data_IF_760844720732
#
_entry.id   IF_760844720732
#
_cell.length_a   1.000
_cell.length_b   1.000
_cell.length_c   1.000
_cell.angle_alpha   90.00
_cell.angle_beta   90.00
_cell.angle_gamma   90.00
#
_symmetry.space_group_name_H-M   'P 1'
#
loop_
_entity.id
_entity.type
_entity.pdbx_description
1 polymer ?
#
# COMPACT_ATOMS: atom_id res chain seq x y z
N UNK A 1 -26.67 8.43 -13.04
CA UNK A 1 -26.71 9.76 -13.49
C UNK A 1 -25.42 10.29 -13.65
N UNK A 2 -25.04 11.04 -14.72
CA UNK A 2 -23.96 11.33 -15.53
C UNK A 2 -23.75 12.84 -15.08
N UNK A 3 -22.05 12.57 -14.07
CA UNK A 3 -21.71 13.98 -13.29
C UNK A 3 -21.40 14.65 -14.69
N UNK A 4 -22.02 15.57 -15.20
CA UNK A 4 -22.19 16.35 -16.12
C UNK A 4 -20.52 17.24 -15.78
N UNK A 5 -19.39 17.19 -16.92
CA UNK A 5 -18.17 17.74 -16.80
C UNK A 5 -18.51 19.08 -16.37
N UNK A 6 -18.04 19.37 -15.27
CA UNK A 6 -17.79 20.82 -14.55
C UNK A 6 -16.69 21.47 -15.58
N UNK A 7 -17.03 22.08 -16.68
CA UNK A 7 -16.15 23.36 -17.16
C UNK A 7 -15.53 23.49 -16.02
N UNK A 8 -13.70 22.93 -15.98
CA UNK A 8 -12.76 24.05 -15.07
C UNK A 8 -12.06 24.51 -16.35
N UNK A 9 -12.02 26.04 -16.55
CA UNK A 9 -10.97 26.40 -17.47
C UNK A 9 -9.69 25.61 -16.82
N UNK A 10 -9.04 25.08 -17.66
CA UNK A 10 -7.13 24.32 -17.62
C UNK A 10 -6.61 25.45 -17.53
N UNK A 11 -6.19 26.05 -16.32
CA UNK A 11 -5.35 27.47 -15.78
C UNK A 11 -3.74 26.82 -16.17
N UNK A 12 -3.12 27.30 -17.25
CA UNK A 12 -2.03 26.73 -17.42
C UNK A 12 -1.16 27.23 -16.33
N UNK A 13 -0.25 26.37 -15.25
CA UNK A 13 0.38 27.43 -14.31
C UNK A 13 1.72 27.18 -15.24
N UNK A 14 2.67 27.74 -15.77
CA UNK A 14 3.78 27.54 -15.93
C UNK A 14 4.76 28.54 -14.54
N UNK A 15 6.00 27.80 -14.23
CA UNK A 15 6.82 27.93 -13.17
C UNK A 15 8.15 27.57 -13.58
N UNK A 16 9.28 28.69 -13.46
CA UNK A 16 10.55 29.17 -14.03
C UNK A 16 10.66 29.17 -15.85
N UNK A 17 9.55 29.44 -16.51
CA UNK A 17 9.05 29.57 -17.62
C UNK A 17 8.68 28.38 -18.19
N UNK A 18 8.58 27.14 -17.42
CA UNK A 18 7.89 25.70 -18.05
C UNK A 18 6.59 25.37 -17.70
N UNK A 19 6.23 24.99 -18.63
CA UNK A 19 4.77 24.48 -17.92
C UNK A 19 4.85 23.27 -16.18
N UNK A 20 4.20 23.13 -15.54
CA UNK A 20 3.94 22.44 -14.15
C UNK A 20 2.48 22.03 -14.33
N UNK A 21 2.28 20.97 -14.94
CA UNK A 21 1.23 20.15 -14.84
C UNK A 21 0.74 19.61 -13.87
N UNK A 22 1.39 19.53 -12.59
CA UNK A 22 0.86 19.01 -11.40
C UNK A 22 0.31 20.24 -10.68
N UNK A 23 1.28 21.81 -10.78
CA UNK A 23 0.68 22.95 -10.49
C UNK A 23 -0.73 23.29 -10.85
N UNK A 24 -1.10 22.77 -12.40
CA UNK A 24 -2.38 23.24 -12.99
C UNK A 24 -3.44 21.81 -12.34
N UNK A 25 -3.22 20.76 -12.08
CA UNK A 25 -3.79 19.81 -11.51
C UNK A 25 -4.50 20.20 -10.54
N UNK A 26 -3.46 20.64 -9.49
CA UNK A 26 -4.22 21.17 -8.00
C UNK A 26 -4.78 22.12 -8.32
N UNK A 27 -4.88 23.45 -8.74
CA UNK A 27 -5.17 24.49 -9.25
C UNK A 27 -6.95 23.95 -10.06
N UNK A 28 -6.83 22.87 -10.64
CA UNK A 28 -8.02 22.29 -10.98
C UNK A 28 -9.07 22.06 -10.03
N UNK A 29 -8.43 20.62 -9.25
CA UNK A 29 -8.93 20.32 -8.12
C UNK A 29 -9.81 20.97 -7.35
N UNK A 30 -9.13 22.15 -6.49
CA UNK A 30 -9.12 22.84 -5.69
C UNK A 30 -10.55 24.08 -6.02
N UNK A 31 -10.82 24.07 -7.49
CA UNK A 31 -11.62 25.23 -8.18
C UNK A 31 -12.96 24.35 -8.41
N UNK A 32 -12.55 22.73 -8.48
CA UNK A 32 -13.27 21.84 -8.33
C UNK A 32 -14.35 21.73 -6.82
N UNK A 33 -13.40 21.12 -6.16
CA UNK A 33 -13.89 20.97 -4.37
C UNK A 33 -14.70 22.00 -4.30
N UNK A 34 -13.93 23.73 -4.50
CA UNK A 34 -14.48 24.87 -3.72
C UNK A 34 -15.72 25.05 -4.21
N UNK A 35 -16.28 25.01 -5.90
CA UNK A 35 -17.62 24.61 -6.42
C UNK A 35 -18.69 23.53 -5.70
N UNK A 36 -18.01 22.71 -5.30
CA UNK A 36 -18.94 21.23 -4.74
C UNK A 36 -18.76 22.08 -3.38
N UNK A 37 -18.33 22.99 -2.87
CA UNK A 37 -18.66 23.21 -0.93
C UNK A 37 -19.34 24.31 -1.54
N UNK A 38 -19.22 24.96 -1.98
CA UNK A 38 -20.17 26.12 -1.68
C UNK A 38 -21.80 25.83 -3.11
N UNK A 39 -21.68 24.82 -3.46
CA UNK A 39 -22.98 23.94 -3.76
C UNK A 39 -23.77 23.36 -2.64
N UNK A 40 -22.98 22.64 -1.25
CA UNK A 40 -23.21 22.21 -0.40
C UNK A 40 -24.14 23.97 0.95
N UNK A 41 -22.83 24.44 0.72
CA UNK A 41 -23.11 25.51 1.64
C UNK A 41 -24.72 26.49 1.13
N UNK A 42 -24.84 26.37 -0.10
CA UNK A 42 -25.79 27.32 -0.76
C UNK A 42 -27.14 26.56 -0.13
N UNK A 43 -27.56 24.97 0.05
CA UNK A 43 -28.37 23.95 0.39
C UNK A 43 -28.96 24.40 1.50
N UNK A 44 -30.61 24.18 1.54
CA UNK A 44 -30.88 23.94 3.10
C UNK A 44 -30.27 22.99 3.81
N UNK A 45 -29.83 22.31 3.54
CA UNK A 45 -29.16 21.42 4.50
C UNK A 45 -27.62 21.72 5.40
N UNK A 46 -26.92 23.01 4.89
CA UNK A 46 -25.90 22.97 5.06
C UNK A 46 -25.48 23.43 6.56
N UNK A 47 -26.73 24.04 7.15
CA UNK A 47 -26.76 24.10 8.65
C UNK A 47 -26.20 23.12 9.50
N UNK A 48 -27.10 21.66 9.12
CA UNK A 48 -26.77 20.43 9.95
C UNK A 48 -25.81 19.49 8.90
N UNK A 49 -24.82 19.84 8.22
CA UNK A 49 -23.89 19.70 7.78
C UNK A 49 -22.11 19.91 8.54
N UNK A 50 -21.43 19.10 8.31
CA UNK A 50 -19.71 19.18 8.50
C UNK A 50 -19.27 18.53 7.46
N UNK A 51 -18.12 19.54 6.68
CA UNK A 51 -17.60 19.60 5.50
C UNK A 51 -16.17 19.30 6.22
N UNK A 52 -15.48 18.14 5.60
CA UNK A 52 -14.30 17.64 6.08
C UNK A 52 -13.40 18.30 5.05
N UNK A 53 -12.21 18.43 4.72
CA UNK A 53 -11.73 18.42 3.80
C UNK A 53 -9.95 18.31 4.13
N UNK A 54 -9.62 16.93 3.53
CA UNK A 54 -8.23 16.26 3.86
C UNK A 54 -7.41 16.22 3.13
N UNK A 55 -5.95 15.93 2.98
CA UNK A 55 -4.78 15.59 2.31
C UNK A 55 -4.56 13.94 2.66
N UNK A 56 -5.07 13.18 1.54
CA UNK A 56 -4.72 11.67 2.29
C UNK A 56 -3.10 11.18 2.42
N UNK A 57 -2.00 11.82 1.50
CA UNK A 57 -0.38 12.10 1.25
C UNK A 57 -0.28 13.18 0.66
N UNK A 58 1.35 13.19 1.16
CA UNK A 58 1.96 14.60 0.20
C UNK A 58 2.45 14.31 -0.95
N UNK A 59 2.46 14.98 -1.82
CA UNK A 59 2.28 15.06 -3.11
C UNK A 59 3.92 13.79 -3.57
N UNK A 60 3.78 12.65 -4.18
CA UNK A 60 5.03 12.34 -4.77
C UNK A 60 5.97 13.15 -5.54
N UNK A 61 7.09 12.14 -5.87
CA UNK A 61 7.71 13.03 -7.16
C UNK A 61 6.94 13.14 -8.46
N UNK A 62 6.98 14.25 -8.46
CA UNK A 62 6.12 14.82 -10.11
C UNK A 62 6.71 16.24 -10.22
N UNK A 63 6.40 16.89 -11.27
CA UNK A 63 6.51 18.14 -12.52
C UNK A 63 6.93 19.22 -10.97
N UNK A 64 6.04 19.47 -10.42
CA UNK A 64 6.18 20.74 -9.11
C UNK A 64 7.37 19.98 -7.84
N UNK A 65 7.88 18.54 -8.19
CA UNK A 65 8.71 18.20 -6.75
C UNK A 65 9.88 19.22 -5.95
N UNK A 66 10.45 19.68 -7.00
CA UNK A 66 11.51 20.50 -7.16
C UNK A 66 11.54 22.01 -6.13
N UNK A 67 10.06 22.08 -5.94
CA UNK A 67 9.45 23.34 -5.89
C UNK A 67 9.00 22.92 -4.39
N UNK A 68 8.13 21.97 -4.17
CA UNK A 68 7.42 21.47 -2.78
C UNK A 68 8.51 21.22 -1.85
N UNK A 69 10.11 20.64 -2.51
CA UNK A 69 10.81 20.07 -1.14
C UNK A 69 11.54 21.66 -0.63
N UNK A 70 11.27 22.91 -1.37
CA UNK A 70 11.91 23.77 -0.84
C UNK A 70 11.33 24.42 0.44
N UNK A 71 9.75 23.96 0.68
CA UNK A 71 9.14 24.42 2.18
C UNK A 71 8.64 22.97 2.64
N UNK A 72 8.44 23.78 4.15
CA UNK A 72 7.89 22.73 5.17
C UNK A 72 6.18 22.18 4.51
N UNK A 73 6.18 20.43 4.39
CA UNK A 73 5.38 19.43 3.67
C UNK A 73 4.45 19.29 4.63
N UNK A 74 3.22 19.76 4.64
CA UNK A 74 2.53 19.54 5.60
C UNK A 74 0.51 18.90 4.66
N UNK A 75 0.05 17.47 5.41
CA UNK A 75 -1.02 17.25 5.01
C UNK A 75 -2.19 18.48 5.46
N UNK A 76 -3.39 19.07 4.42
CA UNK A 76 -4.26 19.66 4.78
C UNK A 76 -5.27 18.66 5.91
N UNK A 77 -5.97 19.73 6.35
CA UNK A 77 -6.92 19.22 7.09
C UNK A 77 -7.66 20.48 7.46
N UNK A 78 -8.81 21.15 7.61
CA UNK A 78 -10.14 21.49 7.97
C UNK A 78 -11.38 21.13 7.74
N UNK A 79 -11.65 21.83 9.11
CA UNK A 79 -13.78 21.46 8.56
C UNK A 79 -14.05 23.16 8.48
N UNK A 80 -15.21 22.77 7.64
CA UNK A 80 -16.49 23.95 7.59
C UNK A 80 -17.79 22.91 7.93
N UNK A 81 -18.03 23.94 9.64
CA UNK A 81 -19.09 23.72 10.22
C UNK A 81 -20.35 24.61 9.90
N UNK A 82 -21.68 23.99 9.10
CA UNK A 82 -22.86 24.67 9.03
C UNK A 82 -23.89 25.35 10.18
N UNK A 83 -23.32 24.84 11.55
CA UNK A 83 -23.95 25.24 12.82
C UNK A 83 -22.61 26.55 13.33
N UNK A 84 -21.61 26.41 13.06
CA UNK A 84 -20.54 27.53 13.86
C UNK A 84 -19.50 28.19 12.59
N UNK A 85 -19.89 29.08 12.51
CA UNK A 85 -19.56 29.94 11.31
C UNK A 85 -17.97 30.63 11.85
N UNK A 86 -17.44 30.55 13.12
CA UNK A 86 -16.42 30.84 13.71
C UNK A 86 -15.28 30.79 12.60
N UNK A 87 -13.93 31.38 12.30
CA UNK A 87 -13.04 30.95 11.61
C UNK A 87 -11.77 30.74 13.04
N UNK A 88 -11.51 29.51 13.15
CA UNK A 88 -10.07 29.59 13.94
C UNK A 88 -8.95 28.29 13.40
N UNK A 89 -7.94 28.78 13.73
CA UNK A 89 -6.63 28.19 13.23
C UNK A 89 -6.04 27.66 14.32
N UNK A 90 -6.35 26.33 14.53
CA UNK A 90 -5.54 25.38 15.65
C UNK A 90 -3.98 24.79 15.69
N UNK A 91 -3.11 25.71 16.01
CA UNK A 91 -1.35 25.47 15.72
C UNK A 91 -1.10 24.19 16.73
N UNK A 92 -2.36 23.34 16.91
CA UNK A 92 -1.73 21.90 17.70
C UNK A 92 -0.72 21.24 16.35
N UNK A 93 0.30 20.42 17.64
CA UNK A 93 0.81 19.56 16.90
C UNK A 93 0.17 18.11 16.63
N UNK A 94 -0.06 17.69 15.54
CA UNK A 94 -1.06 16.74 15.01
C UNK A 94 -0.70 15.70 14.04
N UNK A 95 -1.19 14.66 13.91
CA UNK A 95 -1.33 13.84 12.30
C UNK A 95 -2.58 13.54 12.09
N UNK A 96 -2.28 12.53 10.73
CA UNK A 96 -3.58 12.04 9.94
C UNK A 96 -5.01 10.79 11.03
N UNK A 97 -4.03 11.01 12.02
CA UNK A 97 -4.52 9.65 12.94
C UNK A 97 -5.55 10.34 13.79
N UNK A 98 -5.66 11.76 14.19
CA UNK A 98 -6.35 12.30 14.69
C UNK A 98 -7.46 12.51 14.27
N UNK A 99 -7.41 13.00 12.86
CA UNK A 99 -8.59 13.50 12.18
C UNK A 99 -9.71 12.71 12.55
N UNK A 100 -10.20 11.29 12.53
CA UNK A 100 -11.17 10.99 12.41
C UNK A 100 -11.61 10.88 13.87
N UNK A 101 -10.84 11.11 15.36
CA UNK A 101 -11.40 11.53 16.45
C UNK A 101 -11.40 12.48 16.56
N UNK A 102 -10.99 14.07 15.76
CA UNK A 102 -11.61 15.30 15.40
C UNK A 102 -13.35 15.29 14.95
N UNK A 103 -13.35 14.46 14.35
CA UNK A 103 -14.50 14.67 13.36
C UNK A 103 -15.56 14.20 14.01
N UNK A 104 -15.16 12.98 14.93
CA UNK A 104 -16.25 12.16 15.97
C UNK A 104 -16.73 13.28 17.34
N UNK A 105 -15.50 13.78 17.30
CA UNK A 105 -15.98 14.89 18.93
C UNK A 105 -16.92 15.76 18.41
N UNK A 106 -16.75 16.66 16.90
CA UNK A 106 -17.68 17.90 16.26
C UNK A 106 -18.92 17.40 16.22
N UNK A 107 -18.86 15.52 16.02
CA UNK A 107 -20.51 14.98 15.81
C UNK A 107 -21.27 14.98 17.06
N UNK A 108 -20.28 15.52 18.16
CA UNK A 108 -20.99 15.31 19.89
C UNK A 108 -20.61 13.89 20.28
N UNK A 109 -19.65 12.83 19.41
CA UNK A 109 -19.09 11.85 20.05
C UNK A 109 -17.82 11.81 20.87
N UNK A 110 -17.21 10.51 20.62
CA UNK A 110 -16.06 10.67 21.78
C UNK A 110 -14.77 11.56 21.46
N UNK A 111 -14.15 11.44 22.43
CA UNK A 111 -12.77 12.42 21.04
C UNK A 111 -11.53 11.70 21.20
N UNK A 112 -11.51 10.28 21.50
CA UNK A 112 -10.46 9.29 20.69
C UNK A 112 -10.93 8.35 20.03
N UNK A 113 -10.29 7.93 18.95
CA UNK A 113 -10.37 7.23 17.71
C UNK A 113 -9.56 6.19 17.76
N UNK A 114 -9.57 4.73 17.87
CA UNK A 114 -8.09 3.69 17.61
C UNK A 114 -6.84 4.87 18.48
N UNK A 115 -5.72 5.22 17.88
CA UNK A 115 -4.64 5.93 18.04
C UNK A 115 -5.01 7.55 18.07
N UNK A 116 -6.06 7.75 17.46
CA UNK A 116 -6.27 9.40 17.37
C UNK A 116 -6.98 10.19 19.14
N UNK A 117 -6.73 11.37 18.68
CA UNK A 117 -7.12 12.07 19.83
C UNK A 117 -7.53 13.66 19.16
N UNK A 118 -8.99 14.05 19.95
CA UNK A 118 -9.45 14.88 19.38
C UNK A 118 -8.96 16.23 19.06
N UNK A 119 -8.16 16.81 18.27
CA UNK A 119 -7.49 18.20 18.22
C UNK A 119 -8.56 19.45 19.24
N UNK A 120 -9.20 19.32 19.39
CA UNK A 120 -10.43 19.94 20.16
C UNK A 120 -10.53 20.15 21.53
N UNK A 121 -10.52 18.60 22.29
CA UNK A 121 -10.76 18.49 23.45
C UNK A 121 -9.39 17.51 24.00
N UNK A 122 -8.93 16.76 23.06
CA UNK A 122 -7.91 15.78 23.79
C UNK A 122 -6.45 16.46 23.34
N UNK A 123 -5.38 15.82 24.05
CA UNK A 123 -3.92 15.69 23.12
C UNK A 123 -3.50 15.00 22.68
N UNK A 124 -3.03 15.48 21.50
CA UNK A 124 -2.58 14.06 20.01
C UNK A 124 -0.90 13.92 20.67
N UNK A 125 -1.62 12.72 20.58
CA UNK A 125 0.28 11.58 20.50
C UNK A 125 1.32 12.09 20.23
N UNK A 126 0.80 13.01 19.23
CA UNK A 126 2.00 13.77 18.65
C UNK A 126 2.61 14.84 19.56
N UNK A 127 1.93 15.06 20.30
CA UNK A 127 2.14 16.33 21.11
C UNK A 127 3.46 15.95 22.38
N UNK A 128 2.78 14.45 22.66
CA UNK A 128 3.26 13.77 24.37
C UNK A 128 4.23 13.26 23.65
N UNK A 129 4.44 12.21 22.40
CA UNK A 129 5.50 11.90 21.93
C UNK A 129 6.40 12.48 20.93
N UNK A 130 7.52 12.97 20.92
CA UNK A 130 8.63 13.45 20.21
C UNK A 130 8.97 12.31 18.97
N UNK A 131 8.91 11.07 19.70
CA UNK A 131 8.94 9.42 18.45
C UNK A 131 7.99 8.76 18.13
N UNK A 132 6.96 9.66 18.10
CA UNK A 132 5.78 8.85 17.67
C UNK A 132 6.36 7.55 16.30
N UNK A 133 6.78 7.99 15.69
CA UNK A 133 6.91 6.61 14.62
C UNK A 133 7.63 5.74 15.14
N UNK A 134 8.47 5.36 16.21
CA UNK A 134 8.96 4.42 17.08
C UNK A 134 8.00 3.74 17.73
N UNK A 135 7.60 4.64 18.87
CA UNK A 135 6.04 4.15 18.84
C UNK A 135 5.01 3.37 18.00
N UNK A 136 4.41 3.81 17.26
CA UNK A 136 3.64 3.13 16.13
C UNK A 136 4.16 2.13 15.80
N UNK A 137 5.89 1.71 15.70
CA UNK A 137 6.59 0.40 15.25
C UNK A 137 6.14 -0.30 16.07
N UNK A 138 6.69 -0.17 17.14
CA UNK A 138 6.60 -0.77 18.37
C UNK A 138 5.18 -1.21 18.85
N UNK A 139 4.14 -0.87 18.40
CA UNK A 139 2.61 -1.10 18.82
C UNK A 139 2.06 -1.81 17.81
N UNK A 140 2.96 -1.57 16.64
CA UNK A 140 2.78 -2.64 15.29
C UNK A 140 1.65 -4.23 15.68
N UNK A 141 2.57 -4.94 16.32
CA UNK A 141 2.34 -6.22 17.47
C UNK A 141 0.77 -6.16 17.58
N UNK A 142 0.34 -5.07 18.70
CA UNK A 142 -0.94 -5.14 19.06
C UNK A 142 -1.90 -4.45 18.23
N UNK A 143 -1.67 -3.59 17.17
CA UNK A 143 -2.46 -3.47 16.66
C UNK A 143 -3.05 -4.73 15.73
N UNK A 144 -2.11 -5.14 15.03
CA UNK A 144 -2.00 -6.43 14.17
C UNK A 144 -3.12 -6.91 15.19
N UNK A 145 -2.82 -7.42 16.23
CA UNK A 145 -3.63 -8.68 16.73
C UNK A 145 -5.51 -7.89 16.91
N UNK A 146 -5.33 -7.07 16.52
CA UNK A 146 -7.24 -6.35 16.19
C UNK A 146 -7.81 -6.99 15.20
N UNK A 147 -6.99 -7.48 13.96
CA UNK A 147 -7.08 -8.28 12.62
C UNK A 147 -7.63 -9.40 13.11
N UNK A 148 -7.69 -10.19 14.47
CA UNK A 148 -8.16 -11.36 14.25
C UNK A 148 -7.67 -12.59 13.42
N UNK A 149 -5.91 -12.46 13.11
CA UNK A 149 -5.54 -13.58 12.17
C UNK A 149 -5.63 -14.96 12.63
N UNK A 150 -5.74 -15.99 12.11
CA UNK A 150 -5.69 -17.59 12.47
C UNK A 150 -4.64 -17.75 13.23
N UNK A 151 -4.70 -18.38 14.26
CA UNK A 151 -3.45 -18.83 15.39
C UNK A 151 -2.68 -19.77 14.28
N UNK A 152 -3.33 -20.40 13.29
CA UNK A 152 -2.47 -21.96 12.46
C UNK A 152 -2.94 -22.69 11.35
N UNK A 153 -2.52 -23.01 10.56
CA UNK A 153 -2.73 -23.26 8.92
C UNK A 153 -2.10 -25.02 8.67
N UNK A 154 -2.95 -25.67 9.50
CA UNK A 154 -2.83 -26.90 9.05
C UNK A 154 -2.83 -27.40 7.07
N UNK A 155 -4.08 -27.01 7.27
CA UNK A 155 -4.12 -27.48 5.81
C UNK A 155 -5.19 -26.11 5.16
N UNK A 156 -4.90 -25.68 3.66
CA UNK A 156 -5.31 -24.68 3.06
C UNK A 156 -5.79 -25.39 1.90
N UNK A 157 -6.46 -24.68 1.11
CA UNK A 157 -7.20 -24.64 -0.09
C UNK A 157 -6.71 -23.62 -1.02
N UNK A 158 -6.34 -23.78 -2.35
CA UNK A 158 -5.72 -22.53 -3.82
C UNK A 158 -7.15 -22.56 -4.57
N UNK A 159 -7.83 -21.72 -4.72
CA UNK A 159 -8.75 -22.10 -5.61
C UNK A 159 -8.23 -20.49 -7.12
N UNK A 160 -7.83 -21.41 -7.93
CA UNK A 160 -6.77 -20.73 -9.30
C UNK A 160 -7.94 -19.66 -9.58
N UNK A 161 -9.10 -20.12 -9.67
CA UNK A 161 -10.03 -18.92 -10.53
C UNK A 161 -10.64 -17.80 -9.83
N UNK A 162 -11.28 -18.06 -8.68
CA UNK A 162 -11.04 -16.66 -7.51
C UNK A 162 -9.74 -16.30 -7.16
N UNK A 163 -8.40 -16.66 -7.24
CA UNK A 163 -7.50 -15.81 -6.94
C UNK A 163 -6.91 -16.12 -5.54
N UNK A 164 -7.51 -17.03 -5.25
CA UNK A 164 -7.52 -16.85 -3.18
C UNK A 164 -6.99 -18.28 -2.94
N UNK A 165 -6.90 -18.13 -1.40
CA UNK A 165 -5.98 -19.20 -0.41
C UNK A 165 -7.25 -19.16 0.78
N UNK A 166 -7.42 -20.23 1.06
CA UNK A 166 -8.70 -20.38 2.42
C UNK A 166 -7.85 -21.11 3.47
N UNK A 167 -7.56 -20.97 4.57
CA UNK A 167 -7.01 -21.66 5.95
C UNK A 167 -7.94 -21.31 7.34
N UNK A 168 -7.96 -22.16 8.20
CA UNK A 168 -8.91 -21.81 9.24
C UNK A 168 -9.81 -20.61 9.23
N UNK A 169 -10.89 -21.05 8.29
CA UNK A 169 -12.19 -20.36 7.85
C UNK A 169 -12.34 -18.87 7.72
N UNK A 170 -10.59 -18.52 7.01
CA UNK A 170 -10.21 -17.32 6.77
C UNK A 170 -10.18 -17.42 5.37
N UNK A 171 -9.67 -16.02 4.68
CA UNK A 171 -9.46 -16.27 3.07
C UNK A 171 -8.94 -15.10 2.60
N UNK A 172 -7.76 -14.88 1.74
CA UNK A 172 -6.94 -13.86 1.37
C UNK A 172 -6.81 -14.54 -0.27
N UNK A 173 -6.72 -13.06 -0.94
CA UNK A 173 -6.05 -12.97 -2.30
C UNK A 173 -4.73 -13.35 -2.71
N UNK A 174 -4.81 -13.95 -3.64
CA UNK A 174 -3.09 -14.10 -4.28
C UNK A 174 -3.16 -12.88 -5.12
N UNK A 175 -1.02 -13.13 -5.39
CA UNK A 175 -0.25 -13.82 -4.72
C UNK A 175 -0.31 -13.56 -3.34
N UNK A 176 0.07 -14.54 -2.53
CA UNK A 176 0.83 -14.42 -0.70
C UNK A 176 1.68 -14.77 -0.43
N UNK A 177 2.21 -14.32 0.44
CA UNK A 177 3.44 -14.95 1.68
C UNK A 177 2.61 -14.52 3.22
N UNK A 178 3.07 -15.70 4.11
CA UNK A 178 2.31 -15.91 5.40
C UNK A 178 3.72 -16.43 6.03
N UNK A 179 4.13 -15.69 6.72
CA UNK A 179 4.81 -16.12 7.92
C UNK A 179 3.79 -17.02 9.06
N UNK A 180 4.62 -18.14 9.18
CA UNK A 180 3.81 -19.28 9.88
C UNK A 180 4.75 -18.90 11.39
N UNK A 181 4.10 -19.04 12.18
CA UNK A 181 4.51 -19.39 13.58
C UNK A 181 3.72 -20.52 14.70
N UNK A 182 4.48 -20.41 15.75
CA UNK A 182 3.26 -21.35 16.93
C UNK A 182 2.32 -21.05 17.28
N UNK A 183 2.05 -19.32 17.42
CA UNK A 183 1.07 -18.38 17.98
C UNK A 183 0.22 -17.36 16.61
N UNK A 184 0.94 -17.69 15.70
CA UNK A 184 0.22 -16.97 14.67
C UNK A 184 0.37 -17.45 13.00
N UNK A 185 -0.74 -16.92 12.31
CA UNK A 185 -0.29 -16.88 10.87
C UNK A 185 -0.34 -14.98 10.28
N UNK A 186 0.92 -14.39 9.96
CA UNK A 186 0.46 -13.15 9.76
C UNK A 186 0.65 -13.21 8.20
N UNK A 187 -0.56 -12.91 7.25
CA UNK A 187 -0.90 -12.79 5.95
C UNK A 187 0.56 -10.97 5.94
N UNK A 188 1.25 -11.50 4.57
CA UNK A 188 2.56 -10.21 4.09
C UNK A 188 1.62 -10.13 2.46
N UNK A 189 0.76 -9.78 2.03
CA UNK A 189 0.21 -9.29 0.59
C UNK A 189 1.25 -8.26 -0.10
N UNK A 190 1.47 -8.23 -1.46
CA UNK A 190 1.79 -7.58 -2.53
C UNK A 190 0.85 -6.36 -2.61
N UNK A 191 1.24 -5.52 -2.72
CA UNK A 191 0.56 -3.72 -2.76
C UNK A 191 1.20 -3.01 -3.33
N UNK A 192 0.41 -1.82 -3.89
CA UNK A 192 1.67 -0.88 -4.38
C UNK A 192 2.33 0.22 -3.63
N UNK A 193 2.23 -0.22 -2.25
CA UNK A 193 2.84 0.70 -1.08
C UNK A 193 3.36 -0.59 -0.09
N UNK A 194 3.80 -1.66 -0.58
CA UNK A 194 4.32 -3.09 0.26
C UNK A 194 5.51 -3.63 -1.24
N UNK A 195 6.55 -3.75 -0.32
CA UNK A 195 7.69 -4.01 -1.70
C UNK A 195 7.41 -5.67 -2.47
N UNK A 196 8.10 -6.00 -3.11
CA UNK A 196 7.41 -7.39 -3.92
C UNK A 196 7.48 -8.66 -3.12
N UNK A 197 6.73 -9.85 -2.72
CA UNK A 197 6.66 -11.25 -2.05
C UNK A 197 8.13 -11.50 -1.54
N UNK A 198 9.01 -11.56 -2.58
CA UNK A 198 10.17 -12.23 -2.18
C UNK A 198 10.95 -11.14 -1.56
N UNK A 199 10.98 -9.70 -1.67
CA UNK A 199 11.57 -8.93 -0.74
C UNK A 199 11.49 -8.70 0.53
N UNK A 200 10.08 -9.12 1.10
CA UNK A 200 9.33 -9.05 1.83
C UNK A 200 9.82 -10.89 2.58
N UNK A 201 10.24 -11.56 1.73
CA UNK A 201 10.91 -13.00 2.35
C UNK A 201 11.97 -12.83 2.73
N UNK A 202 12.93 -12.03 1.99
CA UNK A 202 14.34 -11.81 2.05
C UNK A 202 14.65 -11.38 3.48
N UNK A 203 13.48 -10.50 4.39
CA UNK A 203 13.64 -9.84 5.72
C UNK A 203 13.20 -11.16 6.85
N UNK A 204 13.13 -12.56 6.32
CA UNK A 204 12.78 -13.54 7.58
C UNK A 204 13.46 -13.81 8.25
N UNK A 205 13.82 -14.33 9.42
CA UNK A 205 14.78 -14.59 9.96
C UNK A 205 15.09 -16.30 9.52
N UNK A 206 16.85 -17.11 9.77
CA UNK A 206 16.74 -18.15 9.04
C UNK A 206 15.89 -19.15 9.40
N UNK A 207 15.39 -19.56 10.61
CA UNK A 207 13.96 -20.00 11.23
C UNK A 207 12.59 -19.82 10.79
N UNK A 208 12.70 -18.74 10.70
CA UNK A 208 11.07 -17.82 10.51
C UNK A 208 10.18 -19.21 9.16
N UNK A 209 9.10 -20.10 9.59
CA UNK A 209 8.60 -20.56 8.33
C UNK A 209 7.64 -19.54 7.75
N UNK A 210 7.99 -20.40 6.71
CA UNK A 210 6.59 -19.63 5.25
C UNK A 210 5.84 -20.57 4.65
N UNK A 211 5.13 -19.76 4.06
CA UNK A 211 3.96 -20.44 3.07
C UNK A 211 4.22 -19.34 2.00
N UNK A 212 4.54 -19.35 0.58
CA UNK A 212 4.57 -18.63 -0.17
C UNK A 212 3.69 -18.85 -1.88
N UNK A 213 2.86 -18.50 -2.11
CA UNK A 213 1.71 -18.72 -2.92
C UNK A 213 1.85 -17.36 -4.09
N UNK A 214 2.13 -17.88 -5.30
CA UNK A 214 3.12 -17.31 -6.08
C UNK A 214 2.97 -17.69 -7.60
N UNK A 215 3.13 -17.29 -9.16
CA UNK A 215 3.81 -17.85 -10.24
C UNK A 215 5.22 -18.73 -9.83
N UNK A 216 5.01 -19.97 -10.67
CA UNK A 216 5.95 -20.72 -10.34
C UNK A 216 7.60 -20.33 -10.43
N UNK A 217 7.51 -19.04 -11.74
CA UNK A 217 8.71 -18.73 -12.17
C UNK A 217 9.70 -18.03 -11.33
N UNK A 218 8.86 -17.21 -9.81
CA UNK A 218 9.26 -16.58 -9.54
C UNK A 218 10.15 -17.33 -8.25
N UNK A 219 9.45 -18.43 -8.02
CA UNK A 219 10.30 -19.17 -6.57
C UNK A 219 11.16 -20.20 -7.58
N UNK A 220 10.86 -20.81 -8.50
CA UNK A 220 11.44 -21.68 -9.51
C UNK A 220 12.44 -21.67 -9.64
N UNK A 221 12.93 -20.33 -9.85
CA UNK A 221 14.29 -20.04 -10.41
C UNK A 221 15.53 -20.02 -9.24
N UNK A 222 14.94 -19.93 -7.90
CA UNK A 222 15.34 -20.49 -6.84
C UNK A 222 15.71 -22.20 -6.32
N UNK A 223 14.44 -22.75 -6.46
CA UNK A 223 13.88 -24.07 -5.39
C UNK A 223 13.68 -24.96 -6.58
N UNK A 224 13.23 -25.06 -7.38
CA UNK A 224 12.89 -25.87 -8.32
C UNK A 224 12.93 -25.62 -10.36
N UNK A 225 14.48 -25.87 -10.63
CA UNK A 225 13.94 -25.20 -11.84
C UNK A 225 13.50 -25.65 -12.96
N UNK A 226 13.08 -26.79 -12.84
CA UNK A 226 12.27 -27.76 -13.63
C UNK A 226 10.80 -27.00 -13.94
N UNK A 227 11.06 -25.86 -12.83
CA UNK A 227 9.23 -24.88 -13.22
C UNK A 227 9.65 -23.67 -13.56
N UNK A 228 11.01 -23.50 -13.64
CA UNK A 228 11.58 -21.89 -14.05
C UNK A 228 10.92 -21.14 -15.22
N UNK A 229 10.16 -21.86 -16.06
CA UNK A 229 9.60 -20.95 -17.16
C UNK A 229 8.13 -21.26 -17.12
N UNK A 230 7.50 -22.28 -15.68
CA UNK A 230 6.31 -22.12 -16.14
C UNK A 230 5.36 -20.56 -14.98
N UNK A 231 4.07 -20.03 -16.02
CA UNK A 231 3.23 -19.32 -15.44
C UNK A 231 2.26 -19.53 -14.44
N UNK A 232 2.14 -21.03 -13.76
CA UNK A 232 1.04 -21.68 -13.43
C UNK A 232 1.55 -21.22 -12.02
N UNK A 233 0.33 -21.59 -10.91
CA UNK A 233 0.38 -21.20 -9.71
C UNK A 233 1.69 -22.26 -9.01
N UNK A 234 2.16 -21.93 -8.14
CA UNK A 234 3.14 -22.72 -6.89
C UNK A 234 2.98 -21.83 -5.98
N UNK A 235 3.36 -23.43 -5.04
CA UNK A 235 2.91 -23.21 -3.27
C UNK A 235 4.71 -23.50 -3.32
N UNK A 236 5.56 -22.15 -2.03
CA UNK A 236 6.22 -22.96 -1.76
C UNK A 236 6.17 -22.91 -0.07
N UNK A 237 7.03 -24.06 0.52
CA UNK A 237 7.41 -23.50 1.90
C UNK A 237 7.93 -24.17 2.76
N UNK A 238 8.80 -23.64 3.56
CA UNK A 238 9.87 -24.44 4.35
C UNK A 238 10.48 -22.96 5.43
N UNK A 239 11.78 -22.79 5.28
CA UNK A 239 12.63 -21.71 6.50
C UNK A 239 14.03 -21.41 5.52
N UNK A 240 14.16 -20.19 5.33
CA UNK A 240 15.42 -19.76 4.48
C UNK A 240 16.60 -20.11 4.75
N UNK A 241 16.96 -20.28 5.93
CA UNK A 241 17.54 -21.33 6.77
C UNK A 241 17.61 -22.95 6.31
N UNK A 242 16.52 -23.16 6.08
CA UNK A 242 16.16 -24.70 6.38
C UNK A 242 15.66 -25.38 4.88
N UNK A 243 14.79 -26.44 4.76
CA UNK A 243 14.78 -27.15 3.82
C UNK A 243 13.59 -26.31 3.04
N UNK A 244 13.58 -25.73 1.71
CA UNK A 244 12.27 -25.03 1.19
C UNK A 244 11.93 -26.18 0.23
N UNK A 245 10.63 -26.41 -0.17
CA UNK A 245 9.77 -27.20 -1.09
C UNK A 245 8.97 -26.19 -2.11
N UNK A 246 8.97 -26.67 -3.37
CA UNK A 246 7.82 -25.66 -4.37
C UNK A 246 7.26 -27.04 -4.69
N UNK A 247 5.87 -26.80 -4.31
CA UNK A 247 4.92 -27.29 -5.48
C UNK A 247 3.47 -26.92 -6.19
N UNK A 248 3.87 -27.55 -7.73
CA UNK A 248 3.13 -26.93 -8.69
C UNK A 248 1.44 -27.72 -8.22
N UNK A 249 1.26 -25.71 -8.21
CA UNK A 249 -1.03 -25.76 -7.98
C UNK A 249 -1.15 -26.72 -9.90
N UNK A 250 -1.41 -28.36 -9.63
CA UNK A 250 -2.13 -28.71 -10.59
C UNK A 250 -3.29 -28.62 -11.16
N UNK A 251 -4.66 -28.04 -10.01
CA UNK A 251 -5.57 -27.98 -10.17
C UNK A 251 -6.15 -27.13 -9.55
N UNK A 252 -7.63 -26.74 -10.35
CA UNK A 252 -8.75 -25.59 -10.42
C UNK A 252 -8.78 -25.30 -8.81
N UNK A 253 -8.90 -26.29 -7.77
CA UNK A 253 -9.07 -26.12 -6.76
C UNK A 253 -7.62 -27.05 -5.80
N UNK A 254 -6.69 -26.84 -5.52
CA UNK A 254 -5.75 -27.82 -5.17
C UNK A 254 -5.83 -27.53 -3.48
N UNK A 255 -5.65 -28.73 -2.84
CA UNK A 255 -5.25 -28.81 -1.23
C UNK A 255 -3.96 -29.12 -0.98
N UNK A 256 -3.41 -28.07 0.24
CA UNK A 256 -2.48 -27.88 0.50
C UNK A 256 -2.14 -28.45 2.10
N UNK A 257 -1.39 -29.01 2.82
CA UNK A 257 -0.83 -29.03 4.31
C UNK A 257 0.55 -28.67 4.99
N UNK A 258 0.59 -27.75 5.93
CA UNK A 258 1.56 -27.13 6.32
C UNK A 258 2.66 -28.11 6.72
N UNK A 259 4.02 -28.49 6.11
CA UNK A 259 4.94 -29.12 6.48
C UNK A 259 6.49 -28.63 6.75
N UNK A 260 6.89 -27.78 8.09
CA UNK A 260 7.76 -27.26 8.52
C UNK A 260 8.62 -28.77 9.01
N UNK A 261 9.96 -29.00 8.58
CA UNK A 261 10.55 -29.89 9.35
C UNK A 261 11.53 -28.82 10.32
N UNK A 262 11.61 -29.50 11.55
CA UNK A 262 13.03 -29.12 12.34
C UNK A 262 14.46 -29.42 11.46
N UNK A 263 14.86 -28.70 10.96
CA UNK A 263 15.92 -29.10 9.31
C UNK A 263 17.65 -28.34 10.57
N UNK A 264 18.64 -28.66 10.55
CA UNK A 264 19.75 -28.05 10.62
C UNK A 264 19.80 -26.55 9.75
N UNK A 265 19.70 -25.22 10.94
CA UNK A 265 19.74 -24.10 10.02
C UNK A 265 21.79 -24.15 9.29
N UNK A 266 21.67 -23.91 8.02
CA UNK A 266 22.34 -23.56 7.21
C UNK A 266 22.44 -22.09 7.11
N UNK A 267 23.35 -21.50 7.57
CA UNK A 267 23.41 -20.33 7.25
C UNK A 267 24.79 -20.01 6.08
N UNK A 268 25.15 -20.59 5.39
CA UNK A 268 25.64 -20.43 3.65
C UNK A 268 24.25 -20.12 2.82
N UNK A 269 23.63 -21.87 2.81
CA UNK A 269 22.14 -21.33 2.51
C UNK A 269 21.20 -20.35 2.57
N UNK A 270 20.58 -19.91 3.81
CA UNK A 270 20.74 -18.52 3.99
C UNK A 270 20.61 -17.66 3.06
N UNK A 271 22.21 -17.05 3.22
CA UNK A 271 22.52 -16.23 3.18
C UNK A 271 22.20 -16.38 1.25
N UNK A 272 22.85 -17.32 0.48
CA UNK A 272 22.35 -17.53 -0.56
C UNK A 272 20.96 -17.42 -1.14
N UNK A 273 20.19 -17.75 -0.56
CA UNK A 273 18.23 -17.52 -0.48
C UNK A 273 18.45 -16.13 -0.24
N UNK A 274 18.35 -15.23 0.37
CA UNK A 274 18.70 -13.51 1.07
C UNK A 274 19.34 -13.06 -0.62
N UNK A 275 20.18 -13.42 -0.67
CA UNK A 275 21.48 -12.89 -1.89
C UNK A 275 20.29 -12.72 -3.39
N UNK A 276 19.94 -14.14 -3.14
CA UNK A 276 18.94 -14.45 -4.81
C UNK A 276 17.76 -13.53 -4.65
N UNK A 277 17.10 -13.74 -3.51
CA UNK A 277 16.24 -13.29 -3.36
C UNK A 277 15.93 -11.81 -3.40
N UNK A 278 16.92 -10.96 -3.10
CA UNK A 278 16.80 -9.38 -3.38
C UNK A 278 17.55 -8.99 -4.77
N UNK A 279 18.27 -10.19 -5.76
CA UNK A 279 18.65 -10.13 -6.61
C UNK A 279 17.26 -9.11 -7.97
N UNK A 280 17.21 -7.85 -8.70
CA UNK A 280 16.70 -7.33 -9.31
C UNK A 280 16.66 -8.34 -10.74
N UNK A 281 15.89 -9.34 -10.89
CA UNK A 281 15.81 -9.69 -12.21
C UNK A 281 14.93 -9.15 -13.28
N UNK A 282 16.07 -8.23 -14.08
CA UNK A 282 15.43 -7.61 -15.21
C UNK A 282 14.98 -9.11 -16.45
N UNK A 283 13.75 -8.93 -16.19
CA UNK A 283 13.08 -10.53 -17.18
C UNK A 283 13.21 -9.65 -18.30
N UNK A 284 13.46 -9.72 -19.61
CA UNK A 284 13.95 -9.42 -21.09
C UNK A 284 12.49 -8.85 -21.27
N UNK A 285 12.00 -7.37 -21.12
CA UNK A 285 11.34 -6.78 -22.14
C UNK A 285 12.58 -6.35 -23.47
N UNK A 286 12.60 -7.31 -24.14
CA UNK A 286 13.08 -6.71 -25.54
C UNK A 286 11.88 -5.78 -26.17
N UNK A 287 12.42 -4.63 -25.82
CA UNK A 287 11.82 -3.64 -26.99
C UNK A 287 12.11 -4.14 -27.99
N UNK A 288 11.06 -3.84 -28.90
CA UNK A 288 10.99 -3.88 -30.07
C UNK A 288 11.96 -3.09 -30.97
N UNK A 289 13.24 -3.51 -31.32
CA UNK A 289 14.11 -2.16 -32.02
C UNK A 289 13.64 -2.03 -33.16
N UNK A 290 13.15 -0.87 -33.31
CA UNK A 290 12.45 0.48 -34.50
C UNK A 290 13.82 0.07 -35.17
N UNK A 291 13.82 -0.88 -36.10
CA UNK A 291 14.61 -0.63 -37.50
C UNK A 291 14.38 0.70 -37.74
N UNK A 292 15.36 1.41 -38.10
CA UNK A 292 15.11 2.69 -38.85
C UNK A 292 15.42 2.80 -40.41
N UNK A 293 14.29 2.30 -41.26
CA UNK A 293 14.15 2.42 -42.64
C UNK A 293 14.71 3.89 -43.10
N UNK A 294 15.70 4.11 -43.33
CA UNK A 294 15.82 5.35 -44.43
C UNK A 294 14.99 5.17 -45.67
N UNK A 295 14.80 6.17 -45.61
CA UNK A 295 14.06 6.61 -46.85
C UNK A 295 14.92 6.84 -47.85
N UNK A 296 14.96 6.72 -49.14
CA UNK A 296 16.03 6.93 -50.04
C UNK A 296 15.31 8.54 -50.30
N UNK A 297 16.02 9.24 -50.30
CA UNK A 297 15.85 10.88 -51.19
C UNK A 297 15.91 10.49 -53.03
N UNK A 298 15.04 10.93 -53.41
CA UNK A 298 14.86 11.34 -54.91
C UNK A 298 15.33 12.67 -55.24
N UNK A 299 16.65 12.45 -55.62
CA UNK A 299 17.14 13.17 -56.36
C UNK A 299 16.56 13.85 -57.47
N UNK A 300 15.96 15.09 -58.06
CA UNK A 300 15.50 15.46 -59.29
C UNK A 300 14.29 15.52 -59.63
N UNK A 301 13.70 17.12 -60.08
CA UNK A 301 14.44 18.42 -60.58
C UNK A 301 13.54 19.59 -59.99
#
# INVERSE_FOLDING_TARGET
MVLSRVPVTAKKYDFDGKPNQSFSAVSCSQENIATFINKIKASPWFKDTVIVVSSDHLAMNNTAWKYLNKQDRNNLFFVIRGDKPQQETLAVKRNTMDNGATVLDILGGDNYLGLGRSSLSGQSMSEIFLNIKEKTLAWKPDIIRLWKFPKEMKEFTIDQQKNMIAFSGSHFRLPLLLRVSDKRVEPLPESEYSAPLRFQLADFAPRDNFVWVDRCYKMAQLWAPELALSTDWCVSQGQLGGQQIVQHVDKTTWKGKTAFKDTVIDMARYKGNVDTLKIVITIFATKPTVSSLTSPVRQKR
#
